data_IF_053274588720
#
_entry.id   IF_053274588720
#
_cell.length_a   1.000
_cell.length_b   1.000
_cell.length_c   1.000
_cell.angle_alpha   90.00
_cell.angle_beta   90.00
_cell.angle_gamma   90.00
#
_symmetry.space_group_name_H-M   'P 1'
#
loop_
_entity.id
_entity.type
_entity.pdbx_description
1 polymer ?
#
# COMPACT_ATOMS: atom_id res chain seq x y z
N UNK A 1 23.81 -19.26 -12.86
CA UNK A 1 23.99 -18.03 -12.37
C UNK A 1 22.67 -18.17 -10.80
N UNK A 2 21.59 -18.67 -10.29
CA UNK A 2 21.36 -18.92 -9.26
C UNK A 2 22.15 -19.75 -8.44
N UNK A 3 22.86 -20.92 -8.74
CA UNK A 3 23.89 -21.55 -7.96
C UNK A 3 25.11 -20.48 -7.58
N UNK A 4 25.88 -19.68 -7.93
CA UNK A 4 26.56 -19.10 -7.94
C UNK A 4 26.39 -17.92 -6.78
N UNK A 5 24.93 -17.65 -6.51
CA UNK A 5 24.64 -16.52 -5.49
C UNK A 5 23.90 -16.90 -4.36
N UNK A 6 23.25 -18.58 -4.64
CA UNK A 6 22.99 -19.00 -3.37
C UNK A 6 23.85 -19.37 -2.22
N UNK A 7 25.28 -19.69 -3.15
CA UNK A 7 26.69 -20.45 -2.57
C UNK A 7 26.30 -22.31 -2.83
N UNK A 8 25.22 -22.67 -3.27
CA UNK A 8 25.29 -24.03 -3.66
C UNK A 8 25.97 -24.34 -4.86
N UNK A 9 26.90 -25.39 -4.87
CA UNK A 9 28.10 -25.24 -6.27
C UNK A 9 27.16 -27.06 -6.23
N UNK A 10 26.38 -27.34 -7.05
CA UNK A 10 26.15 -28.85 -6.44
C UNK A 10 26.65 -29.63 -7.74
N UNK A 11 27.07 -28.61 -9.02
CA UNK A 11 28.10 -29.13 -9.58
C UNK A 11 29.64 -29.67 -9.20
N UNK A 12 30.07 -28.56 -8.60
CA UNK A 12 31.14 -29.01 -8.35
C UNK A 12 31.03 -30.07 -7.12
N UNK A 13 30.32 -30.55 -6.76
CA UNK A 13 30.15 -31.87 -5.52
C UNK A 13 30.02 -33.30 -6.73
N UNK A 14 29.20 -32.95 -7.92
CA UNK A 14 29.05 -33.83 -9.25
C UNK A 14 30.96 -33.80 -9.90
N UNK A 15 31.29 -33.26 -9.50
CA UNK A 15 32.82 -32.95 -10.48
C UNK A 15 33.93 -33.60 -9.26
N UNK A 16 33.57 -33.49 -8.36
CA UNK A 16 34.25 -34.26 -7.11
C UNK A 16 34.27 -34.93 -7.00
N UNK A 17 33.18 -36.09 -7.31
CA UNK A 17 32.38 -37.49 -6.95
C UNK A 17 32.85 -37.90 -8.69
N UNK A 18 33.03 -37.71 -9.44
CA UNK A 18 33.41 -38.45 -10.99
C UNK A 18 35.10 -38.61 -11.39
N UNK A 19 35.70 -38.19 -9.60
CA UNK A 19 37.35 -38.73 -10.27
C UNK A 19 37.52 -40.08 -10.40
N UNK A 20 37.63 -40.68 -11.55
CA UNK A 20 37.93 -41.84 -11.75
C UNK A 20 39.13 -42.34 -11.04
N UNK A 21 40.19 -41.85 -9.81
CA UNK A 21 40.87 -42.44 -9.43
C UNK A 21 40.46 -42.79 -7.55
N UNK A 22 39.30 -42.35 -7.50
CA UNK A 22 38.79 -42.56 -5.74
C UNK A 22 39.34 -41.28 -4.87
N UNK A 23 40.08 -40.22 -5.59
CA UNK A 23 40.51 -39.12 -5.13
C UNK A 23 39.57 -38.40 -4.31
N UNK A 24 39.17 -37.68 -3.22
CA UNK A 24 38.85 -37.01 -3.05
C UNK A 24 39.13 -35.36 -2.96
N UNK A 25 38.59 -34.80 -4.15
CA UNK A 25 39.13 -33.39 -4.32
C UNK A 25 38.56 -32.28 -3.11
N UNK A 26 39.60 -31.83 -2.68
CA UNK A 26 40.91 -31.63 -3.29
C UNK A 26 42.20 -32.23 -2.68
N UNK A 27 41.39 -32.97 -1.35
CA UNK A 27 42.81 -34.28 -0.32
C UNK A 27 41.00 -34.22 0.63
N UNK A 28 41.38 -35.75 1.41
CA UNK A 28 41.03 -35.79 2.26
C UNK A 28 40.85 -35.50 3.89
N UNK A 29 39.93 -34.63 4.16
CA UNK A 29 39.80 -33.78 5.24
C UNK A 29 39.76 -32.50 4.80
N UNK A 30 39.61 -31.85 3.81
CA UNK A 30 39.34 -30.39 3.11
C UNK A 30 38.31 -30.33 3.67
N UNK A 31 38.11 -28.50 3.88
CA UNK A 31 37.28 -27.85 4.41
C UNK A 31 35.80 -27.74 3.52
N UNK A 32 34.86 -28.31 3.20
CA UNK A 32 33.57 -28.16 2.56
C UNK A 32 32.89 -26.56 2.81
N UNK A 33 33.61 -25.52 3.62
CA UNK A 33 32.54 -24.45 4.00
C UNK A 33 32.51 -23.67 2.16
N UNK A 34 31.78 -23.45 2.11
CA UNK A 34 30.61 -22.77 1.16
C UNK A 34 31.26 -21.24 1.20
N UNK A 35 31.73 -20.38 0.64
CA UNK A 35 31.68 -18.76 1.10
C UNK A 35 30.95 -18.10 -0.24
N UNK A 36 29.83 -17.73 0.61
CA UNK A 36 29.00 -17.03 -0.20
C UNK A 36 29.36 -15.21 -0.48
N UNK A 37 30.01 -15.51 -1.87
CA UNK A 37 30.87 -14.05 -1.64
C UNK A 37 30.35 -13.22 -2.64
N UNK A 38 29.30 -13.68 -3.40
CA UNK A 38 27.75 -13.05 -4.39
C UNK A 38 26.88 -12.56 -3.27
N UNK A 39 26.45 -13.54 -3.16
CA UNK A 39 25.05 -12.50 -1.77
C UNK A 39 26.10 -11.95 -0.83
N UNK A 40 26.98 -11.72 -0.40
CA UNK A 40 27.39 -10.72 0.17
C UNK A 40 27.89 -9.31 -0.21
N UNK A 41 28.32 -9.19 -1.58
CA UNK A 41 28.89 -8.30 -2.33
C UNK A 41 27.09 -7.68 -3.11
N UNK A 42 26.47 -8.40 -3.18
CA UNK A 42 25.33 -8.10 -3.13
C UNK A 42 24.07 -7.23 -2.28
N UNK A 43 24.28 -8.03 -0.88
CA UNK A 43 24.00 -7.09 0.04
C UNK A 43 24.51 -5.89 0.50
N UNK A 44 25.86 -6.18 0.40
CA UNK A 44 26.67 -4.57 0.09
C UNK A 44 26.47 -3.59 -0.67
N UNK A 45 26.42 -3.90 -1.87
CA UNK A 45 25.79 -3.00 -2.77
C UNK A 45 24.26 -2.45 -2.74
N UNK A 46 23.50 -3.36 -2.26
CA UNK A 46 21.66 -2.47 -1.85
C UNK A 46 22.14 -1.77 -0.61
N UNK A 47 22.43 -2.33 0.32
CA UNK A 47 22.32 -1.65 1.52
C UNK A 47 23.26 -0.30 1.42
N UNK A 48 24.41 0.20 0.38
CA UNK A 48 24.86 1.20 -0.26
C UNK A 48 23.61 1.83 -1.29
N UNK A 49 23.06 1.51 -1.38
CA UNK A 49 21.77 1.92 -2.64
C UNK A 49 21.13 2.61 -1.66
N UNK A 50 20.30 1.92 -0.83
CA UNK A 50 19.18 2.17 0.57
C UNK A 50 19.76 3.53 1.13
N UNK A 51 21.42 3.11 1.49
CA UNK A 51 21.54 4.15 2.48
C UNK A 51 21.67 5.59 1.10
N UNK A 52 21.73 5.60 0.24
CA UNK A 52 21.69 6.95 -0.48
C UNK A 52 20.06 6.91 -0.84
N UNK A 53 19.23 6.20 -1.11
CA UNK A 53 17.90 6.47 -1.64
C UNK A 53 17.01 6.84 0.00
N UNK A 54 17.65 6.84 1.15
CA UNK A 54 17.01 7.05 2.16
C UNK A 54 17.50 8.93 2.58
N UNK A 55 18.60 8.74 1.74
CA UNK A 55 19.55 10.41 2.03
C UNK A 55 18.82 11.23 1.19
N UNK A 56 18.53 10.57 0.10
CA UNK A 56 18.11 11.35 -1.46
C UNK A 56 17.01 12.16 -1.23
N UNK A 57 16.98 13.43 -1.52
CA UNK A 57 15.90 14.28 -1.50
C UNK A 57 15.38 14.45 -2.30
N UNK A 58 13.81 14.13 -2.38
CA UNK A 58 12.69 14.33 -3.62
C UNK A 58 12.58 16.01 -3.59
N UNK A 59 12.78 16.30 -4.93
CA UNK A 59 12.61 17.59 -4.91
C UNK A 59 11.44 17.80 -6.53
N UNK A 60 10.56 18.67 -6.05
CA UNK A 60 10.24 19.00 -7.56
C UNK A 60 10.53 19.98 -8.23
N UNK A 61 11.26 20.08 -8.87
CA UNK A 61 11.90 21.08 -10.14
C UNK A 61 10.14 21.76 -10.60
N UNK A 62 10.48 23.31 -10.43
CA UNK A 62 9.93 24.49 -11.18
C UNK A 62 10.21 24.90 -12.26
N UNK A 63 9.26 24.57 -13.64
CA UNK A 63 9.29 24.57 -14.91
C UNK A 63 9.47 26.51 -15.02
N UNK A 64 8.58 27.46 -14.18
CA UNK A 64 8.51 28.88 -14.24
C UNK A 64 8.99 29.15 -12.68
N UNK A 65 9.49 30.35 -12.74
CA UNK A 65 10.06 31.26 -11.38
C UNK A 65 8.26 30.94 -10.49
N UNK A 66 7.32 31.49 -11.43
CA UNK A 66 6.06 31.58 -10.38
C UNK A 66 5.49 30.09 -9.47
N UNK A 67 6.33 28.98 -10.02
CA UNK A 67 5.82 27.76 -9.77
C UNK A 67 6.79 27.40 -8.41
N UNK A 68 7.54 28.17 -7.87
CA UNK A 68 9.09 27.95 -7.03
C UNK A 68 8.02 27.41 -5.92
N UNK A 69 7.00 28.24 -5.36
CA UNK A 69 6.41 28.05 -3.97
C UNK A 69 5.30 26.72 -3.98
N UNK A 70 4.88 26.52 -5.24
CA UNK A 70 3.77 25.12 -5.12
C UNK A 70 5.32 23.62 -5.54
N UNK A 71 5.87 23.97 -5.88
CA UNK A 71 7.24 23.01 -6.22
C UNK A 71 8.07 23.02 -4.43
N UNK A 72 7.87 23.42 -3.70
CA UNK A 72 8.20 23.38 -2.49
C UNK A 72 7.47 22.80 -1.71
N UNK A 73 6.22 23.38 -1.77
CA UNK A 73 5.18 22.37 -1.06
C UNK A 73 4.86 20.46 -1.73
N UNK A 74 4.90 20.79 -2.52
CA UNK A 74 4.76 19.51 -3.44
C UNK A 74 6.30 18.44 -3.00
N UNK A 75 7.23 19.00 -2.93
CA UNK A 75 8.43 18.51 -2.48
C UNK A 75 8.52 18.31 -0.93
N UNK A 76 7.81 18.96 0.03
CA UNK A 76 7.35 18.72 1.59
C UNK A 76 6.10 17.40 1.79
N UNK A 77 5.12 17.38 0.80
CA UNK A 77 4.48 16.72 0.41
C UNK A 77 4.83 15.33 -0.04
N UNK A 78 5.49 15.23 -0.77
CA UNK A 78 5.81 13.77 -1.56
C UNK A 78 7.06 13.35 -0.34
N UNK A 79 7.87 14.00 0.55
CA UNK A 79 8.50 13.59 1.72
C UNK A 79 7.10 12.52 2.60
N UNK A 80 7.18 13.38 2.74
CA UNK A 80 5.83 13.31 4.33
C UNK A 80 5.03 11.97 3.98
N UNK A 81 4.32 11.97 2.14
CA UNK A 81 3.68 11.19 1.58
C UNK A 81 4.54 9.71 1.70
N UNK A 82 5.49 9.80 1.34
CA UNK A 82 6.76 8.47 1.49
C UNK A 82 7.09 8.01 3.00
N UNK A 83 7.22 9.04 3.76
CA UNK A 83 7.70 8.27 5.20
C UNK A 83 6.46 8.14 5.75
N UNK A 84 5.28 8.96 5.98
CA UNK A 84 4.30 8.70 6.69
C UNK A 84 2.98 7.57 6.57
N UNK A 85 2.91 7.55 4.98
CA UNK A 85 1.93 7.08 4.71
C UNK A 85 2.30 5.78 3.58
N UNK A 86 3.63 5.97 2.92
CA UNK A 86 3.81 4.52 2.21
C UNK A 86 5.12 4.03 3.69
N UNK A 87 4.47 3.14 4.36
CA UNK A 87 5.43 2.22 5.24
C UNK A 87 6.06 1.39 4.10
N UNK A 88 5.82 0.58 3.24
CA UNK A 88 6.16 -0.40 2.20
C UNK A 88 7.27 0.24 1.66
N UNK A 89 7.48 1.50 1.31
CA UNK A 89 8.18 2.05 -0.13
C UNK A 89 10.08 1.36 0.26
N UNK A 90 10.28 2.06 1.27
CA UNK A 90 11.55 1.33 1.43
C UNK A 90 11.84 -0.18 1.62
N UNK A 91 11.28 -1.02 2.10
CA UNK A 91 11.13 -2.56 1.63
C UNK A 91 10.92 -3.09 0.38
N UNK A 92 10.25 -2.53 -0.37
CA UNK A 92 10.07 -2.73 -1.51
C UNK A 92 11.07 -2.28 -2.79
N UNK A 93 11.64 -0.79 -2.36
CA UNK A 93 12.76 -0.63 -3.03
C UNK A 93 13.81 -1.85 -2.35
N UNK A 94 14.22 -2.33 -1.72
CA UNK A 94 15.23 -2.72 -1.12
C UNK A 94 15.04 -4.12 -1.81
N UNK A 95 13.93 -4.80 -2.01
CA UNK A 95 13.73 -5.81 -2.44
C UNK A 95 13.57 -5.89 -4.18
N UNK A 96 13.31 -4.64 -4.82
CA UNK A 96 14.07 -4.50 -6.25
C UNK A 96 15.15 -4.35 -6.56
N UNK A 97 15.53 -3.96 -5.05
CA UNK A 97 17.11 -3.67 -5.92
C UNK A 97 18.14 -5.11 -5.77
N UNK A 98 17.45 -6.14 -4.69
CA UNK A 98 17.68 -7.13 -4.44
C UNK A 98 17.61 -7.85 -6.42
N UNK A 99 16.46 -7.89 -6.42
CA UNK A 99 16.32 -8.19 -7.82
C UNK A 99 17.09 -7.78 -8.85
N UNK A 100 17.55 -6.40 -9.03
CA UNK A 100 18.26 -6.08 -9.74
C UNK A 100 19.66 -6.02 -9.92
N UNK A 101 20.29 -6.55 -8.41
CA UNK A 101 21.44 -7.05 -8.74
C UNK A 101 21.82 -8.68 -8.86
N UNK A 102 20.27 -9.24 -8.66
CA UNK A 102 20.71 -10.76 -8.53
C UNK A 102 20.59 -10.97 -10.19
N UNK A 103 19.22 -10.59 -10.75
CA UNK A 103 18.72 -10.47 -11.88
C UNK A 103 19.11 -10.17 -13.18
N UNK A 104 19.17 -8.93 -12.93
CA UNK A 104 19.73 -7.75 -13.60
C UNK A 104 18.83 -6.82 -14.27
N UNK A 105 17.41 -6.95 -13.30
CA UNK A 105 15.80 -6.48 -13.63
C UNK A 105 15.38 -6.20 -12.43
N UNK A 106 14.95 -4.84 -12.80
CA UNK A 106 14.04 -4.39 -11.35
C UNK A 106 12.45 -3.90 -11.80
N UNK A 107 11.83 -4.75 -11.49
CA UNK A 107 10.51 -3.83 -12.03
C UNK A 107 9.41 -3.47 -10.52
N UNK A 108 8.76 -2.29 -10.54
CA UNK A 108 7.71 -2.02 -9.59
C UNK A 108 6.43 -2.17 -10.00
N UNK A 109 5.21 -2.29 -9.63
CA UNK A 109 4.07 -1.88 -9.99
C UNK A 109 3.73 -0.89 -8.53
N UNK A 110 2.71 0.08 -9.22
CA UNK A 110 2.25 1.07 -8.25
C UNK A 110 1.30 1.19 -8.81
N UNK A 111 0.06 1.61 -7.77
CA UNK A 111 -1.63 1.55 -7.80
C UNK A 111 -1.75 2.26 -6.54
N UNK A 112 -3.01 2.93 -6.33
CA UNK A 112 -3.26 3.66 -5.64
C UNK A 112 -4.48 3.02 -4.84
N UNK A 113 -4.64 2.17 -3.77
CA UNK A 113 -5.19 1.68 -2.66
C UNK A 113 -6.42 2.86 -1.76
N UNK A 114 -7.51 2.62 -2.36
CA UNK A 114 -8.78 2.83 -1.58
C UNK A 114 -9.09 2.35 -0.90
N UNK A 115 -9.34 1.91 0.19
CA UNK A 115 -10.45 1.13 1.13
C UNK A 115 -11.00 2.02 1.80
N UNK A 116 -12.38 1.51 1.59
CA UNK A 116 -13.56 2.07 2.29
C UNK A 116 -14.47 1.46 3.10
N UNK A 117 -14.68 1.54 4.55
CA UNK A 117 -15.39 1.15 5.09
C UNK A 117 -16.66 1.03 5.42
N UNK A 118 -17.52 -0.16 4.85
CA UNK A 118 -19.58 0.55 5.10
C UNK A 118 -19.52 0.45 6.44
N UNK A 119 -19.74 1.68 7.46
CA UNK A 119 -20.10 1.07 9.05
C UNK A 119 -21.68 1.16 9.08
N UNK A 120 -22.55 0.91 9.57
CA UNK A 120 -23.73 1.36 10.09
C UNK A 120 -24.04 2.41 11.59
N UNK A 121 -24.64 3.23 11.26
CA UNK A 121 -24.10 4.46 12.08
C UNK A 121 -25.38 4.91 12.83
N UNK A 122 -26.30 4.48 13.86
CA UNK A 122 -27.47 4.91 14.25
C UNK A 122 -27.72 5.98 14.91
N UNK A 123 -28.83 6.88 14.17
CA UNK A 123 -29.28 8.29 14.27
C UNK A 123 -29.91 8.56 14.75
N UNK A 124 -29.86 9.41 16.07
CA UNK A 124 -31.43 9.85 16.86
C UNK A 124 -31.76 10.87 16.35
N UNK A 125 -33.09 11.03 16.58
CA UNK A 125 -33.61 12.05 16.25
C UNK A 125 -33.51 13.51 17.02
N UNK A 126 -33.34 13.02 18.40
CA UNK A 126 -32.95 13.86 19.29
C UNK A 126 -31.37 14.97 18.67
N UNK A 127 -30.66 14.48 18.36
CA UNK A 127 -29.38 14.53 17.89
C UNK A 127 -29.67 15.47 16.93
N UNK A 128 -30.59 15.33 15.91
CA UNK A 128 -30.56 15.89 14.79
C UNK A 128 -31.38 17.40 15.15
N UNK A 129 -32.61 17.64 15.98
CA UNK A 129 -33.26 18.24 16.61
C UNK A 129 -32.46 18.94 17.45
N UNK A 130 -30.89 18.95 18.06
CA UNK A 130 -29.97 19.66 18.60
C UNK A 130 -29.58 20.42 18.20
N UNK A 131 -29.40 20.02 16.67
CA UNK A 131 -28.27 20.35 15.25
C UNK A 131 -29.25 21.31 14.77
N UNK A 132 -30.71 20.15 13.93
CA UNK A 132 -31.31 21.25 13.16
C UNK A 132 -32.74 21.26 13.25
N UNK A 133 -33.57 21.74 14.35
CA UNK A 133 -34.87 21.70 15.15
C UNK A 133 -35.44 21.50 13.71
N UNK A 134 -35.71 22.44 12.44
CA UNK A 134 -36.36 22.40 11.57
C UNK A 134 -36.51 21.05 11.01
N UNK A 135 -35.47 20.71 10.93
CA UNK A 135 -35.44 19.48 10.29
C UNK A 135 -36.33 17.84 10.72
N UNK A 136 -36.00 18.25 11.97
CA UNK A 136 -36.61 16.94 13.19
C UNK A 136 -38.43 17.03 13.37
N UNK A 137 -39.18 19.01 13.39
CA UNK A 137 -40.38 18.90 13.25
C UNK A 137 -40.75 18.35 11.67
N UNK A 138 -39.87 18.48 10.31
CA UNK A 138 -40.41 18.07 9.75
C UNK A 138 -40.41 16.68 8.68
N UNK A 139 -39.60 15.86 9.83
CA UNK A 139 -39.31 14.45 10.07
C UNK A 139 -40.83 13.97 10.54
N UNK A 140 -41.17 14.89 11.65
CA UNK A 140 -42.09 14.46 12.48
C UNK A 140 -43.62 14.64 11.64
N UNK A 141 -43.86 15.50 11.38
CA UNK A 141 -44.91 16.11 10.43
C UNK A 141 -44.88 15.48 8.67
N UNK A 142 -44.12 14.64 8.48
CA UNK A 142 -43.79 14.20 7.14
C UNK A 142 -44.32 15.43 5.97
N UNK A 143 -44.20 16.99 6.26
CA UNK A 143 -44.07 17.35 5.15
C UNK A 143 -43.06 17.54 4.13
N UNK A 144 -42.30 17.21 4.09
CA UNK A 144 -41.24 17.20 3.21
C UNK A 144 -40.40 15.64 3.05
N UNK A 145 -40.78 14.95 3.15
CA UNK A 145 -40.36 13.46 2.88
C UNK A 145 -40.02 12.86 1.58
N UNK A 146 -40.37 13.69 0.89
CA UNK A 146 -39.89 13.21 -0.71
C UNK A 146 -38.81 14.20 -0.88
N UNK A 147 -38.19 15.63 -0.54
CA UNK A 147 -36.86 16.23 -0.98
C UNK A 147 -35.79 15.57 0.35
N UNK A 148 -36.71 15.10 1.84
CA UNK A 148 -35.47 14.56 2.41
C UNK A 148 -35.00 12.96 2.21
N UNK A 149 -35.73 12.51 1.42
CA UNK A 149 -35.74 11.11 0.72
C UNK A 149 -34.97 11.27 -0.74
N UNK A 150 -35.18 12.46 -0.87
CA UNK A 150 -34.07 12.68 -2.25
C UNK A 150 -32.64 13.37 -1.76
N UNK A 151 -32.35 13.84 -0.84
CA UNK A 151 -31.27 14.59 0.30
C UNK A 151 -30.26 13.21 0.68
N UNK A 152 -31.00 12.19 1.76
CA UNK A 152 -30.44 11.22 2.27
C UNK A 152 -30.14 10.35 0.82
N UNK A 153 -31.12 10.08 -0.62
CA UNK A 153 -30.06 9.05 -1.47
C UNK A 153 -28.74 9.86 -2.46
N UNK A 154 -28.83 11.35 -2.03
CA UNK A 154 -27.76 11.76 -2.56
C UNK A 154 -26.58 11.54 -1.87
N UNK A 155 -26.73 11.74 -0.30
CA UNK A 155 -25.75 11.96 0.53
C UNK A 155 -25.34 10.35 0.71
N UNK A 156 -26.13 9.34 0.94
CA UNK A 156 -26.00 8.35 1.50
C UNK A 156 -25.83 6.94 0.75
N UNK A 157 -26.19 7.25 -0.63
CA UNK A 157 -26.18 6.82 -1.79
C UNK A 157 -26.91 5.35 -1.82
N UNK A 158 -28.16 5.89 -0.90
CA UNK A 158 -29.17 4.87 -0.92
C UNK A 158 -30.17 4.86 -1.41
N UNK A 159 -31.14 3.55 -2.18
CA UNK A 159 -32.47 3.51 -3.03
C UNK A 159 -33.21 4.52 -2.53
N UNK A 160 -33.91 5.25 -3.08
CA UNK A 160 -35.46 5.83 -2.61
C UNK A 160 -36.05 5.22 -1.82
N UNK A 161 -36.77 4.31 -2.09
CA UNK A 161 -37.43 3.29 -0.93
C UNK A 161 -36.71 2.99 0.15
N UNK A 162 -35.59 2.63 0.15
CA UNK A 162 -34.99 2.12 1.45
C UNK A 162 -34.94 3.87 2.53
N UNK A 163 -34.74 4.96 1.63
CA UNK A 163 -34.69 6.10 2.18
C UNK A 163 -35.60 6.29 2.75
N UNK A 164 -36.86 6.34 2.37
CA UNK A 164 -38.14 6.75 3.03
C UNK A 164 -38.69 5.57 4.06
N UNK A 165 -38.14 4.29 3.72
CA UNK A 165 -38.58 2.97 5.23
C UNK A 165 -37.91 3.83 6.23
N UNK A 166 -36.81 4.01 6.04
CA UNK A 166 -35.88 5.24 6.83
C UNK A 166 -36.66 5.95 7.84
N UNK A 167 -37.01 7.07 7.28
CA UNK A 167 -37.27 8.24 7.78
C UNK A 167 -39.00 7.44 8.84
N UNK A 168 -39.54 6.56 8.13
CA UNK A 168 -40.58 5.52 8.99
C UNK A 168 -40.47 5.39 10.05
N UNK A 169 -39.30 4.40 9.52
CA UNK A 169 -37.85 3.96 11.23
C UNK A 169 -38.47 5.39 12.43
N UNK A 170 -37.81 6.15 11.68
CA UNK A 170 -37.07 7.39 12.65
C UNK A 170 -38.27 8.11 13.28
N UNK A 171 -39.76 7.58 12.68
CA UNK A 171 -40.68 8.72 12.89
C UNK A 171 -41.18 7.52 14.10
N UNK A 172 -41.11 6.38 13.98
CA UNK A 172 -42.14 5.06 14.97
C UNK A 172 -40.93 5.08 16.10
N UNK A 173 -39.28 4.70 16.07
CA UNK A 173 -38.56 4.46 17.20
C UNK A 173 -37.61 5.57 17.66
N UNK A 174 -38.11 6.83 16.89
CA UNK A 174 -36.88 7.73 17.27
C UNK A 174 -35.54 7.60 16.94
N UNK A 175 -35.52 6.23 16.38
CA UNK A 175 -33.93 6.07 15.85
C UNK A 175 -33.94 5.57 14.30
N UNK A 176 -32.66 5.91 13.53
CA UNK A 176 -32.45 4.57 12.40
C UNK A 176 -31.25 4.82 11.78
N UNK A 177 -30.89 3.80 11.22
CA UNK A 177 -29.38 3.17 11.11
C UNK A 177 -29.18 3.44 9.69
N UNK A 178 -28.23 4.39 9.48
CA UNK A 178 -27.95 4.83 8.52
C UNK A 178 -26.22 4.26 7.70
N UNK A 179 -25.87 3.62 6.40
CA UNK A 179 -24.82 3.43 6.05
C UNK A 179 -23.50 4.57 5.37
N UNK A 180 -22.92 4.77 6.59
CA UNK A 180 -22.02 5.70 6.31
C UNK A 180 -20.55 5.05 5.75
N UNK A 181 -20.61 5.22 4.29
CA UNK A 181 -19.20 5.15 4.20
C UNK A 181 -17.97 5.65 4.37
N UNK A 182 -16.96 4.91 5.28
CA UNK A 182 -15.93 5.75 5.88
C UNK A 182 -14.80 5.65 5.27
N UNK A 183 -14.18 6.48 4.51
CA UNK A 183 -12.90 6.40 3.64
C UNK A 183 -11.97 5.40 4.82
N UNK A 184 -11.30 4.87 5.29
CA UNK A 184 -9.80 4.22 6.18
C UNK A 184 -9.17 4.72 5.48
N UNK A 185 -8.75 4.13 4.33
CA UNK A 185 -7.28 4.00 2.91
C UNK A 185 -7.15 4.79 2.68
N UNK A 186 -6.64 5.44 1.99
CA UNK A 186 -6.27 6.33 0.69
C UNK A 186 -5.37 6.62 0.71
N UNK A 187 -4.11 5.56 -0.64
CA UNK A 187 -2.84 6.01 -0.08
C UNK A 187 -2.12 5.53 -1.53
N UNK A 188 -1.30 5.83 -2.06
CA UNK A 188 -0.13 5.48 -3.17
C UNK A 188 0.54 4.09 -2.61
N UNK A 189 0.39 2.96 -3.17
CA UNK A 189 1.19 1.62 -2.97
C UNK A 189 2.16 1.37 -3.88
N UNK A 190 3.13 1.13 -3.34
CA UNK A 190 4.39 0.18 -4.59
C UNK A 190 4.17 -1.33 -4.28
N UNK A 191 4.90 -2.00 -4.93
CA UNK A 191 5.24 -3.84 -5.21
C UNK A 191 6.25 -4.02 -6.07
N UNK A 192 8.07 -4.42 -5.58
CA UNK A 192 8.39 -5.30 -6.18
C UNK A 192 7.98 -6.45 -6.88
N UNK A 193 7.84 -6.53 -8.03
CA UNK A 193 7.58 -7.74 -9.07
C UNK A 193 9.09 -8.69 -8.68
N UNK A 194 8.59 -9.86 -8.79
CA UNK A 194 9.63 -11.04 -9.06
C UNK A 194 9.57 -11.04 -10.67
N UNK A 195 11.18 -11.04 -11.43
CA UNK A 195 11.44 -11.28 -12.51
C UNK A 195 10.93 -12.59 -13.21
N UNK A 196 10.70 -13.38 -12.36
CA UNK A 196 10.91 -15.06 -12.98
C UNK A 196 9.25 -15.33 -12.39
N UNK A 197 8.50 -14.82 -11.69
CA UNK A 197 7.17 -15.18 -11.20
C UNK A 197 6.59 -14.56 -11.38
N UNK A 198 6.45 -13.15 -11.32
CA UNK A 198 5.38 -12.07 -11.51
C UNK A 198 5.32 -11.38 -13.25
N UNK A 199 6.09 -11.76 -14.19
CA UNK A 199 6.52 -10.94 -15.38
C UNK A 199 6.73 -11.83 -16.59
#
# INVERSE_FOLDING_TARGET
RHCLWSGKSDDFKKHASQSSTGEVFPWEGASDQEVKMADELISCRVAMCMNATRRAHIVATPTESSDVERANVVSMFLRWLINSKMQEFYPEIELGLNHLFEKGMMVHYCWYENQELKQQQTIKLEEIAQVLPQIAGAIQDGSMDEELSEALKTQFDISKSKARAMLKEMRKDGETTVPVTRQVVSRPKIKALAPDEDV
#
